data_IF_204583026171
#
_entry.id   IF_204583026171
#
_cell.length_a   1.000
_cell.length_b   1.000
_cell.length_c   1.000
_cell.angle_alpha   90.00
_cell.angle_beta   90.00
_cell.angle_gamma   90.00
#
_symmetry.space_group_name_H-M   'P 1'
#
loop_
_entity.id
_entity.type
_entity.pdbx_description
1 polymer ?
#
# COMPACT_ATOMS: atom_id res chain seq x y z
N UNK A 1 -33.03 1.69 9.80
CA UNK A 1 -33.23 0.73 10.08
C UNK A 1 -34.73 0.33 9.52
N UNK A 2 -35.66 1.50 8.62
CA UNK A 2 -37.13 0.78 8.17
C UNK A 2 -36.84 1.79 6.83
N UNK A 3 -37.41 1.05 5.50
CA UNK A 3 -37.22 1.18 4.55
C UNK A 3 -38.90 0.55 3.99
N UNK A 4 -39.66 1.61 4.48
CA UNK A 4 -41.31 1.18 4.49
C UNK A 4 -41.80 0.78 3.23
N UNK A 5 -41.16 1.32 1.89
CA UNK A 5 -41.88 0.63 0.87
C UNK A 5 -40.87 0.76 -0.36
N UNK A 6 -41.44 -0.12 -1.79
CA UNK A 6 -39.68 0.35 -2.65
C UNK A 6 -40.04 1.39 -3.21
N UNK A 7 -40.66 2.37 -3.16
CA UNK A 7 -40.45 3.94 -3.40
C UNK A 7 -39.67 4.72 -2.70
N UNK A 8 -39.41 4.03 -1.49
CA UNK A 8 -38.33 4.76 -0.58
C UNK A 8 -36.95 3.78 -0.95
N UNK A 9 -37.11 2.60 -1.26
CA UNK A 9 -35.50 2.13 -1.94
C UNK A 9 -35.21 2.73 -3.46
N UNK A 10 -36.44 3.71 -3.84
CA UNK A 10 -35.73 3.90 -5.17
C UNK A 10 -35.10 5.54 -5.05
N UNK A 11 -35.86 6.49 -3.91
CA UNK A 11 -35.34 7.59 -3.58
C UNK A 11 -34.10 7.21 -3.11
N UNK A 12 -33.36 6.24 -1.92
CA UNK A 12 -32.34 6.27 -1.36
C UNK A 12 -31.20 5.86 -2.84
N UNK A 13 -31.50 4.72 -3.36
CA UNK A 13 -30.33 4.59 -4.50
C UNK A 13 -30.40 5.83 -5.62
N UNK A 14 -31.39 6.41 -5.66
CA UNK A 14 -30.98 7.65 -6.81
C UNK A 14 -30.13 8.74 -6.21
N UNK A 15 -30.18 8.60 -4.42
CA UNK A 15 -29.65 9.77 -3.53
C UNK A 15 -28.14 9.40 -3.77
N UNK A 16 -27.53 7.76 -3.50
CA UNK A 16 -26.47 7.38 -3.37
C UNK A 16 -25.79 7.27 -4.44
N UNK A 17 -26.39 6.60 -5.60
CA UNK A 17 -26.07 5.98 -6.65
C UNK A 17 -26.43 6.74 -8.41
N UNK A 18 -27.70 7.77 -7.73
CA UNK A 18 -27.94 8.47 -9.20
C UNK A 18 -28.77 7.16 -9.97
N UNK A 19 -29.31 6.30 -9.82
CA UNK A 19 -29.98 4.97 -10.78
C UNK A 19 -31.31 5.71 -10.69
N UNK A 20 -31.32 5.62 -12.38
CA UNK A 20 -33.20 5.90 -11.94
C UNK A 20 -33.77 4.38 -11.66
N UNK A 21 -35.46 4.88 -11.64
CA UNK A 21 -36.17 3.96 -11.55
C UNK A 21 -36.25 3.04 -12.06
N UNK A 22 -35.96 2.59 -13.40
CA UNK A 22 -36.25 1.81 -14.59
C UNK A 22 -34.86 1.09 -14.57
N UNK A 23 -33.67 1.47 -13.83
CA UNK A 23 -32.55 0.91 -13.71
C UNK A 23 -32.61 -0.32 -12.61
N UNK A 24 -33.19 0.17 -11.55
CA UNK A 24 -33.28 -0.26 -10.82
C UNK A 24 -34.18 -1.54 -10.87
N UNK A 25 -35.62 -1.71 -11.54
CA UNK A 25 -36.42 -2.71 -11.91
C UNK A 25 -35.24 -3.65 -12.79
N UNK A 26 -34.63 -3.32 -13.66
CA UNK A 26 -33.66 -3.80 -14.67
C UNK A 26 -32.34 -4.59 -13.73
N UNK A 27 -32.14 -4.80 -12.50
CA UNK A 27 -31.48 -5.20 -11.24
C UNK A 27 -32.17 -6.15 -11.20
N UNK A 28 -33.28 -6.47 -10.86
CA UNK A 28 -34.04 -7.38 -10.37
C UNK A 28 -34.81 -8.13 -12.07
N UNK A 29 -34.46 -7.88 -12.75
CA UNK A 29 -35.23 -8.94 -14.00
C UNK A 29 -36.64 -7.97 -14.51
N UNK A 30 -37.14 -7.38 -14.14
CA UNK A 30 -37.89 -6.64 -14.02
C UNK A 30 -38.57 -5.16 -15.52
N UNK A 31 -39.56 -5.50 -16.02
CA UNK A 31 -39.73 -4.36 -16.58
C UNK A 31 -40.05 -2.58 -16.59
N UNK A 32 -41.06 -2.91 -15.36
CA UNK A 32 -41.71 -2.01 -14.90
C UNK A 32 -41.72 -1.94 -13.32
N UNK A 33 -42.14 -1.15 -12.46
CA UNK A 33 -42.01 -0.30 -11.50
C UNK A 33 -43.26 -1.52 -10.83
N UNK A 34 -44.41 -1.68 -11.43
CA UNK A 34 -45.42 -2.19 -10.90
C UNK A 34 -45.20 -3.81 -11.06
N UNK A 35 -44.46 -4.66 -11.75
CA UNK A 35 -44.03 -5.76 -11.56
C UNK A 35 -43.02 -5.90 -10.32
N UNK A 36 -42.21 -5.04 -10.10
CA UNK A 36 -41.69 -5.07 -9.03
C UNK A 36 -42.46 -5.01 -7.46
N UNK A 37 -43.18 -4.11 -7.58
CA UNK A 37 -43.93 -3.62 -6.17
C UNK A 37 -44.85 -5.10 -6.20
N UNK A 38 -45.13 -5.66 -7.48
CA UNK A 38 -46.10 -7.14 -6.95
C UNK A 38 -45.04 -8.40 -6.70
N UNK A 39 -43.86 -8.30 -7.12
CA UNK A 39 -42.55 -9.22 -6.69
C UNK A 39 -42.54 -10.09 -5.16
N UNK A 40 -43.21 -10.12 -4.40
CA UNK A 40 -43.32 -9.97 -3.16
C UNK A 40 -42.42 -9.65 -2.55
N UNK A 41 -41.13 -8.83 -2.85
CA UNK A 41 -39.60 -8.78 -2.45
C UNK A 41 -40.19 -7.41 -1.32
N UNK A 42 -38.95 -7.66 -0.32
CA UNK A 42 -39.28 -6.98 0.91
C UNK A 42 -38.30 -5.75 0.42
N UNK A 43 -38.71 -3.93 0.31
CA UNK A 43 -38.16 -3.38 0.57
C UNK A 43 -37.10 -3.21 0.88
N UNK A 44 -36.73 -3.78 2.27
CA UNK A 44 -35.39 -3.81 2.48
C UNK A 44 -34.57 -4.94 2.41
N UNK A 45 -35.02 -6.31 1.91
CA UNK A 45 -34.45 -6.90 0.87
C UNK A 45 -33.91 -6.56 -0.67
N UNK A 46 -34.77 -5.49 -0.93
CA UNK A 46 -34.31 -4.72 -2.51
C UNK A 46 -33.43 -3.85 -2.20
N UNK A 47 -33.56 -3.36 -1.27
CA UNK A 47 -32.15 -2.63 -0.76
C UNK A 47 -30.88 -3.29 -0.41
N UNK A 48 -30.83 -4.14 0.17
CA UNK A 48 -29.40 -5.00 0.13
C UNK A 48 -29.05 -5.44 -0.88
N UNK A 49 -30.02 -5.67 -1.75
CA UNK A 49 -29.62 -6.39 -3.00
C UNK A 49 -28.60 -5.28 -4.18
N UNK A 50 -29.26 -4.11 -3.99
CA UNK A 50 -28.59 -2.87 -4.69
C UNK A 50 -27.46 -2.58 -4.03
N UNK A 51 -27.28 -2.26 -2.68
CA UNK A 51 -26.54 -1.78 -1.85
C UNK A 51 -24.97 -3.18 -2.23
N UNK A 52 -25.55 -4.43 -2.31
CA UNK A 52 -24.49 -5.41 -2.81
C UNK A 52 -23.52 -5.29 -4.22
N UNK A 53 -24.84 -4.59 -4.99
CA UNK A 53 -24.49 -4.62 -6.69
C UNK A 53 -23.44 -3.13 -6.65
N UNK A 54 -23.96 -2.06 -6.27
CA UNK A 54 -23.45 -0.98 -6.23
C UNK A 54 -22.34 -0.37 -5.22
N UNK A 55 -22.50 -0.77 -3.92
CA UNK A 55 -21.43 -0.29 -2.58
C UNK A 55 -19.59 -0.85 -3.66
N UNK A 56 -19.17 0.19 -3.97
CA UNK A 56 -17.75 -0.33 -4.41
C UNK A 56 -17.11 -0.95 -3.27
N UNK A 57 -17.20 -2.66 -3.76
CA UNK A 57 -16.27 -3.89 -2.53
C UNK A 57 -15.13 -3.05 -2.35
N UNK A 58 -15.54 -2.07 -1.16
CA UNK A 58 -14.07 -2.35 -0.53
C UNK A 58 -13.35 -3.27 -0.30
N UNK A 59 -12.14 -3.57 -0.79
CA UNK A 59 -11.43 -4.33 -0.78
C UNK A 59 -11.41 -5.69 0.72
N UNK A 60 -12.47 -6.10 1.56
CA UNK A 60 -12.85 -6.65 2.86
C UNK A 60 -12.54 -8.40 1.37
N UNK A 61 -12.48 -9.09 1.33
CA UNK A 61 -11.94 -10.34 1.22
C UNK A 61 -12.82 -11.38 0.61
N UNK A 62 -12.61 -11.73 -0.20
CA UNK A 62 -12.88 -13.13 -0.64
C UNK A 62 -11.94 -13.59 -2.02
N UNK A 63 -11.53 -14.47 -2.00
CA UNK A 63 -11.15 -15.43 -2.46
C UNK A 63 -11.88 -15.66 -4.35
N UNK A 64 -11.27 -15.88 -5.47
CA UNK A 64 -11.14 -17.02 -6.27
C UNK A 64 -12.32 -16.26 -7.41
N UNK A 65 -11.44 -15.52 -8.36
CA UNK A 65 -11.55 -15.84 -9.67
C UNK A 65 -10.36 -15.26 -11.06
N UNK A 66 -9.33 -15.83 -10.84
CA UNK A 66 -8.70 -16.33 -12.13
C UNK A 66 -9.09 -15.19 -12.95
N UNK A 67 -7.73 -13.48 -13.26
CA UNK A 67 -7.78 -12.85 -14.22
C UNK A 67 -6.36 -12.27 -14.37
N UNK A 68 -5.09 -12.59 -14.55
CA UNK A 68 -3.87 -11.75 -14.98
C UNK A 68 -3.24 -11.44 -13.70
N UNK A 69 -1.81 -11.81 -13.87
CA UNK A 69 -0.53 -11.38 -13.14
C UNK A 69 -0.44 -10.01 -12.79
N UNK A 70 -1.49 -8.81 -12.22
CA UNK A 70 -1.28 -7.88 -11.70
C UNK A 70 -0.42 -7.89 -10.71
N UNK A 71 1.19 -7.20 -10.42
CA UNK A 71 1.68 -6.85 -9.03
C UNK A 71 1.04 -7.04 -8.08
N UNK A 72 0.48 -7.63 -7.30
CA UNK A 72 -0.15 -7.57 -5.81
C UNK A 72 0.96 -7.74 -4.98
N UNK A 73 0.85 -6.44 -4.86
CA UNK A 73 2.12 -5.53 -3.33
C UNK A 73 1.39 -6.30 -2.22
N UNK A 74 2.25 -7.67 -1.34
CA UNK A 74 1.15 -7.68 -0.27
C UNK A 74 1.19 -7.37 1.03
N UNK A 75 0.16 -7.40 1.67
CA UNK A 75 -0.23 -6.75 2.62
C UNK A 75 0.82 -6.69 3.59
N UNK A 76 0.72 -5.25 4.77
CA UNK A 76 1.69 -5.95 5.91
C UNK A 76 1.31 -6.98 6.82
N UNK A 77 0.06 -7.11 6.81
CA UNK A 77 -0.32 -8.24 7.82
C UNK A 77 0.18 -9.85 7.15
N UNK A 78 0.00 -9.74 5.56
CA UNK A 78 0.87 -10.97 5.14
C UNK A 78 2.21 -11.47 5.13
N UNK A 79 2.76 -10.11 4.92
CA UNK A 79 4.34 -10.25 5.44
C UNK A 79 4.31 -10.35 6.63
N UNK A 80 4.03 -10.05 8.02
CA UNK A 80 4.35 -10.65 9.48
C UNK A 80 3.87 -12.17 9.70
N UNK A 81 2.50 -12.53 8.79
CA UNK A 81 1.96 -14.06 8.89
C UNK A 81 3.25 -15.14 8.09
N UNK A 82 3.84 -14.61 7.25
CA UNK A 82 5.36 -15.40 6.38
C UNK A 82 6.16 -15.09 7.42
N UNK A 83 6.59 -14.46 8.09
CA UNK A 83 7.54 -14.66 8.40
C UNK A 83 7.16 -15.23 10.16
N UNK A 84 6.41 -14.97 10.61
CA UNK A 84 6.01 -15.97 11.97
C UNK A 84 5.72 -16.86 11.44
N UNK A 85 5.64 -17.80 10.23
CA UNK A 85 5.46 -19.42 9.84
C UNK A 85 6.88 -19.35 9.94
N UNK A 86 7.90 -18.73 8.97
CA UNK A 86 9.05 -19.09 8.79
C UNK A 86 9.68 -19.62 10.57
N UNK A 87 9.76 -18.72 11.19
CA UNK A 87 10.25 -18.62 12.68
C UNK A 87 9.99 -19.92 13.21
N UNK A 88 8.11 -20.17 13.06
CA UNK A 88 8.06 -21.47 13.20
C UNK A 88 8.49 -22.72 13.11
N UNK A 89 9.03 -22.56 11.95
CA UNK A 89 10.24 -23.75 11.57
C UNK A 89 11.41 -23.71 11.53
N UNK A 90 11.72 -22.54 12.73
CA UNK A 90 12.95 -22.52 13.17
C UNK A 90 13.96 -22.39 12.37
N UNK A 91 13.43 -21.21 11.03
CA UNK A 91 14.74 -20.56 9.93
C UNK A 91 14.52 -19.22 10.17
N UNK A 92 15.97 -18.72 10.27
CA UNK A 92 16.69 -17.25 9.92
C UNK A 92 15.94 -16.73 8.89
N UNK A 93 16.29 -15.60 8.63
CA UNK A 93 15.77 -14.39 7.50
C UNK A 93 16.61 -14.98 6.86
N UNK A 94 17.81 -15.28 6.44
CA UNK A 94 19.06 -15.59 5.70
C UNK A 94 18.99 -17.28 5.03
N UNK A 95 18.35 -17.95 5.83
CA UNK A 95 18.03 -19.55 5.66
C UNK A 95 16.79 -19.21 4.36
N UNK A 96 15.78 -18.17 4.83
CA UNK A 96 14.64 -18.45 3.80
C UNK A 96 15.39 -17.54 2.61
N UNK A 97 15.83 -16.48 2.99
CA UNK A 97 16.55 -16.12 1.21
C UNK A 97 17.33 -17.02 0.78
N UNK A 98 17.94 -17.73 1.64
CA UNK A 98 19.13 -19.16 0.21
C UNK A 98 18.10 -20.21 0.12
N UNK A 99 17.01 -20.88 0.76
CA UNK A 99 15.88 -21.73 0.00
C UNK A 99 15.33 -21.04 -1.23
N UNK A 100 14.65 -19.68 -1.11
CA UNK A 100 14.12 -19.45 -2.32
C UNK A 100 14.81 -18.77 -3.27
N UNK A 101 16.45 -18.45 -3.17
CA UNK A 101 17.03 -18.23 -4.10
C UNK A 101 16.95 -16.67 -4.43
N UNK A 102 16.71 -15.94 -3.35
CA UNK A 102 16.13 -14.66 -3.56
C UNK A 102 17.08 -13.47 -2.92
N UNK A 103 17.64 -12.69 -3.21
CA UNK A 103 18.15 -11.46 -1.82
C UNK A 103 17.57 -11.20 -0.99
N UNK A 104 16.27 -10.70 -1.21
CA UNK A 104 15.22 -10.09 -0.64
C UNK A 104 13.78 -11.03 -0.94
N UNK A 105 12.68 -11.06 0.23
CA UNK A 105 11.19 -12.28 0.07
C UNK A 105 10.92 -11.01 -1.18
N UNK A 106 11.04 -9.56 -1.32
CA UNK A 106 10.11 -8.35 -2.03
C UNK A 106 10.66 -9.31 -3.52
N UNK A 107 11.59 -9.81 -3.89
CA UNK A 107 12.23 -10.15 -5.35
C UNK A 107 11.48 -11.07 -5.92
N UNK A 108 10.71 -12.27 -4.87
CA UNK A 108 10.01 -13.38 -5.09
C UNK A 108 8.96 -12.76 -5.50
N UNK A 109 8.43 -11.80 -4.44
CA UNK A 109 6.55 -11.42 -5.09
C UNK A 109 6.90 -10.45 -6.17
N UNK A 110 7.79 -9.83 -6.28
CA UNK A 110 8.40 -8.85 -7.45
C UNK A 110 8.12 -9.91 -9.14
N UNK A 111 8.66 -11.23 -8.88
CA UNK A 111 8.10 -12.18 -10.22
C UNK A 111 7.26 -12.52 -9.90
N UNK A 112 5.78 -12.28 -9.45
CA UNK A 112 4.33 -11.69 -9.39
C UNK A 112 4.30 -13.85 -8.91
N UNK A 113 5.44 -14.02 -7.89
CA UNK A 113 4.95 -14.97 -6.90
C UNK A 113 4.49 -14.59 -5.78
N UNK A 114 3.67 -15.70 -5.20
CA UNK A 114 3.11 -15.20 -3.44
C UNK A 114 3.66 -15.52 -2.57
N UNK A 115 3.57 -15.29 -1.12
CA UNK A 115 4.57 -15.62 0.03
C UNK A 115 3.96 -17.13 0.34
N UNK A 116 2.62 -17.47 0.20
CA UNK A 116 2.06 -19.16 -0.10
C UNK A 116 2.98 -20.00 -0.61
N UNK A 117 3.37 -19.63 -1.68
CA UNK A 117 4.28 -20.17 -2.90
C UNK A 117 5.22 -20.68 -1.97
N UNK A 118 5.71 -19.19 -1.58
CA UNK A 118 7.88 -19.28 -0.89
C UNK A 118 7.51 -19.93 0.24
N UNK A 119 6.29 -20.17 1.12
CA UNK A 119 6.03 -21.54 2.22
C UNK A 119 6.63 -22.89 1.50
N UNK A 120 5.58 -22.62 0.83
CA UNK A 120 5.68 -24.65 0.07
C UNK A 120 7.10 -24.46 -0.22
N UNK A 121 7.80 -23.92 -1.01
CA UNK A 121 8.99 -24.07 -1.50
C UNK A 121 10.15 -24.62 -0.15
N UNK A 122 9.58 -23.57 0.68
CA UNK A 122 10.61 -23.34 2.08
C UNK A 122 10.14 -25.24 2.52
N UNK A 123 9.60 -25.43 3.02
CA UNK A 123 8.33 -26.88 3.34
C UNK A 123 9.01 -27.56 2.54
N UNK A 124 8.73 -27.75 1.60
CA UNK A 124 9.31 -28.36 0.30
C UNK A 124 10.25 -28.92 0.52
N UNK A 125 11.82 -27.92 0.39
CA UNK A 125 13.24 -28.41 0.70
C UNK A 125 13.96 -29.02 2.06
N UNK A 126 12.79 -28.42 3.24
CA UNK A 126 13.21 -28.75 4.75
C UNK A 126 12.85 -30.16 4.50
N UNK A 127 11.52 -30.47 3.73
CA UNK A 127 11.31 -32.42 3.69
C UNK A 127 11.91 -33.45 2.65
N UNK A 128 13.15 -32.51 2.06
CA UNK A 128 14.47 -32.82 1.25
C UNK A 128 15.81 -33.23 2.06
N UNK A 129 15.82 -34.60 2.66
CA UNK A 129 17.55 -34.71 3.33
C UNK A 129 18.55 -33.56 2.20
N UNK A 130 19.27 -32.99 2.72
CA UNK A 130 20.27 -32.25 2.20
C UNK A 130 21.01 -32.95 1.09
N UNK A 131 20.84 -32.68 -0.13
CA UNK A 131 21.62 -33.04 -0.92
C UNK A 131 22.91 -32.25 -1.19
N UNK A 132 23.82 -32.69 -0.75
CA UNK A 132 25.05 -32.26 -0.88
C UNK A 132 25.74 -31.51 -2.26
N UNK A 133 25.33 -30.64 -3.08
CA UNK A 133 25.40 -29.70 -3.75
C UNK A 133 26.90 -29.11 -3.71
N UNK A 134 27.84 -29.04 -3.64
CA UNK A 134 29.26 -28.04 -3.61
C UNK A 134 29.06 -27.94 -5.23
N UNK A 135 29.02 -26.87 -5.96
CA UNK A 135 30.34 -25.91 -6.60
C UNK A 135 29.39 -24.49 -6.60
N UNK A 136 30.56 -23.38 -6.22
CA UNK A 136 30.74 -22.13 -6.50
C UNK A 136 31.22 -22.10 -7.55
N UNK A 137 31.01 -21.18 -9.11
CA UNK A 137 31.58 -21.08 -10.10
C UNK A 137 32.01 -19.41 -9.67
N UNK A 138 33.06 -18.92 -9.43
CA UNK A 138 33.59 -17.88 -9.13
C UNK A 138 33.35 -17.21 -11.04
N UNK A 139 32.72 -15.96 -10.92
CA UNK A 139 32.80 -15.24 -12.32
C UNK A 139 34.40 -14.49 -12.53
N UNK A 140 35.08 -14.64 -13.49
CA UNK A 140 36.08 -13.50 -13.16
C UNK A 140 35.79 -11.69 -13.27
N UNK A 141 36.58 -11.14 -13.29
CA UNK A 141 36.55 -9.66 -13.99
C UNK A 141 36.68 -9.66 -15.03
N UNK A 142 35.97 -8.64 -15.39
CA UNK A 142 36.04 -7.91 -17.00
C UNK A 142 35.64 -7.00 -17.36
N UNK A 143 36.92 -5.94 -16.85
CA UNK A 143 36.87 -4.24 -17.85
C UNK A 143 36.96 -4.66 -19.42
N UNK A 144 36.51 -3.91 -20.04
CA UNK A 144 36.94 -2.89 -20.90
C UNK A 144 36.71 -1.45 -21.17
N UNK A 145 37.26 -0.34 -21.28
CA UNK A 145 36.97 0.44 -22.03
C UNK A 145 36.67 0.81 -23.23
N UNK A 146 36.29 1.49 -23.96
CA UNK A 146 36.39 2.19 -25.54
C UNK A 146 35.74 2.90 -26.02
N UNK A 147 35.87 4.00 -26.18
CA UNK A 147 35.50 5.53 -27.16
C UNK A 147 34.38 5.49 -27.90
N UNK A 148 33.73 6.10 -28.91
CA UNK A 148 33.96 7.40 -29.78
C UNK A 148 32.16 7.76 -30.07
N UNK A 149 32.24 8.76 -30.80
CA UNK A 149 31.57 9.70 -30.70
C UNK A 149 30.72 9.89 -32.09
N UNK A 150 29.31 10.79 -31.74
CA UNK A 150 28.62 11.25 -33.03
C UNK A 150 28.13 11.06 -34.26
N UNK A 151 27.01 11.49 -34.49
CA UNK A 151 26.24 12.86 -34.35
C UNK A 151 25.28 13.42 -34.89
N UNK A 152 24.40 14.37 -34.61
CA UNK A 152 23.19 14.72 -34.52
C UNK A 152 22.11 14.65 -35.31
N UNK A 153 20.99 14.71 -35.02
CA UNK A 153 19.78 15.25 -35.93
C UNK A 153 18.67 16.16 -35.45
N UNK A 154 18.74 17.52 -35.08
CA UNK A 154 17.82 18.54 -34.27
C UNK A 154 16.63 18.56 -35.01
N UNK A 155 15.34 18.50 -34.84
CA UNK A 155 14.22 19.41 -35.37
C UNK A 155 13.38 20.16 -34.03
N UNK A 156 12.91 21.37 -34.35
CA UNK A 156 12.42 22.14 -33.36
C UNK A 156 11.10 22.78 -33.05
N UNK A 157 11.04 22.97 -32.01
CA UNK A 157 9.71 23.92 -31.34
C UNK A 157 8.27 22.93 -30.59
N UNK A 158 7.48 23.91 -29.68
CA UNK A 158 7.87 25.14 -29.37
C UNK A 158 7.94 25.37 -27.72
N UNK A 159 8.44 26.65 -27.20
CA UNK A 159 8.66 26.78 -26.00
C UNK A 159 7.49 27.11 -25.25
N UNK A 160 7.06 26.46 -24.20
CA UNK A 160 6.62 27.19 -23.11
C UNK A 160 7.61 27.53 -21.68
N UNK A 161 7.16 28.68 -21.35
CA UNK A 161 8.10 29.32 -20.40
C UNK A 161 7.46 28.77 -19.43
N UNK A 162 8.01 27.80 -18.22
CA UNK A 162 7.96 27.62 -16.79
C UNK A 162 9.34 27.50 -16.47
N UNK A 163 9.58 28.38 -15.75
CA UNK A 163 11.25 28.60 -15.04
C UNK A 163 11.07 27.87 -13.54
N UNK A 164 11.46 27.03 -14.04
CA UNK A 164 11.94 25.88 -12.52
C UNK A 164 12.93 26.25 -11.96
N UNK A 165 12.57 26.90 -11.13
CA UNK A 165 13.92 27.53 -10.14
C UNK A 165 14.86 26.27 -9.79
N UNK A 166 16.05 26.74 -9.60
CA UNK A 166 16.86 25.14 -9.07
C UNK A 166 16.88 25.37 -8.03
N UNK A 167 16.61 23.78 -7.58
CA UNK A 167 16.80 23.09 -6.92
C UNK A 167 17.55 22.95 -5.74
N UNK A 168 18.07 23.84 -5.25
CA UNK A 168 19.31 23.25 -3.97
C UNK A 168 19.44 22.31 -3.41
N UNK A 169 19.95 21.64 -3.63
CA UNK A 169 20.24 20.02 -3.04
C UNK A 169 21.07 20.50 -1.89
N UNK A 170 19.72 20.72 -0.76
CA UNK A 170 20.67 21.44 0.51
C UNK A 170 21.18 19.96 0.92
N UNK A 171 22.60 19.51 1.13
CA UNK A 171 23.20 18.25 1.59
C UNK A 171 23.37 18.89 3.12
N UNK A 172 22.27 18.67 4.38
CA UNK A 172 21.66 19.32 4.73
C UNK A 172 22.78 18.12 6.36
N UNK A 173 23.30 18.39 6.52
CA UNK A 173 24.09 17.74 8.32
C UNK A 173 22.98 17.22 8.82
N UNK A 174 22.90 15.59 8.64
CA UNK A 174 21.72 15.06 9.16
C UNK A 174 21.38 15.48 10.57
N UNK A 175 20.19 15.88 11.20
CA UNK A 175 19.31 15.84 12.26
C UNK A 175 19.26 14.62 12.21
N UNK A 176 19.07 14.05 13.66
CA UNK A 176 19.01 12.35 13.70
C UNK A 176 18.15 12.71 15.41
N UNK A 177 16.81 12.42 14.74
CA UNK A 177 16.02 12.36 16.08
C UNK A 177 16.55 10.88 16.39
N UNK A 178 15.89 10.50 17.44
CA UNK A 178 15.98 9.39 18.44
C UNK A 178 14.57 8.56 18.10
N UNK A 179 14.68 7.82 17.89
CA UNK A 179 13.90 6.72 17.05
C UNK A 179 12.67 6.20 18.66
N UNK A 180 13.54 5.99 19.55
CA UNK A 180 13.32 5.23 20.77
C UNK A 180 12.37 6.14 21.25
N UNK A 181 12.84 7.62 21.32
CA UNK A 181 11.86 8.72 21.94
C UNK A 181 10.78 8.97 21.21
N UNK A 182 11.14 8.85 19.98
CA UNK A 182 10.06 9.53 18.70
C UNK A 182 8.69 8.52 19.21
N UNK A 183 8.85 7.20 18.87
CA UNK A 183 8.00 5.93 18.88
C UNK A 183 7.03 6.33 20.24
N UNK A 184 7.91 6.49 21.41
CA UNK A 184 7.20 7.26 22.74
C UNK A 184 6.29 8.46 22.63
N UNK A 185 7.11 9.00 22.41
CA UNK A 185 5.98 10.67 21.89
C UNK A 185 4.52 10.18 21.61
N UNK A 186 5.24 9.94 20.41
CA UNK A 186 3.87 9.46 19.23
C UNK A 186 2.96 8.41 20.19
N UNK A 187 3.06 7.43 20.56
CA UNK A 187 2.29 7.03 21.16
C UNK A 187 1.68 7.43 22.29
N UNK A 188 2.30 8.04 22.95
CA UNK A 188 1.74 9.15 24.01
C UNK A 188 0.69 10.00 23.56
N UNK A 189 1.17 10.52 22.38
CA UNK A 189 -0.19 11.54 21.59
C UNK A 189 -1.50 10.96 20.84
N UNK A 190 -1.37 9.28 21.24
CA UNK A 190 -2.02 8.54 20.19
C UNK A 190 -2.14 8.87 18.86
N UNK A 191 -0.37 9.26 18.24
CA UNK A 191 -0.33 8.72 16.55
C UNK A 191 0.23 7.70 16.60
N UNK A 192 0.65 6.93 15.18
CA UNK A 192 0.89 5.74 14.72
C UNK A 192 2.16 6.84 13.48
N UNK A 193 3.19 5.74 13.23
CA UNK A 193 4.21 6.25 11.94
C UNK A 193 3.39 6.58 11.16
N UNK A 194 2.44 5.88 10.13
CA UNK A 194 1.78 6.89 9.34
C UNK A 194 1.11 8.29 9.32
N UNK A 195 0.21 8.02 10.39
CA UNK A 195 -0.01 9.85 10.83
C UNK A 195 0.70 10.87 11.20
N UNK A 196 2.56 10.10 11.36
CA UNK A 196 3.43 11.22 11.66
C UNK A 196 3.73 11.24 10.37
N UNK A 197 3.93 10.75 9.43
CA UNK A 197 4.70 10.48 8.50
C UNK A 197 3.69 11.79 7.40
N UNK A 198 2.57 11.09 7.40
CA UNK A 198 1.58 11.90 6.76
C UNK A 198 1.60 13.50 7.22
N UNK A 199 2.11 14.13 8.21
CA UNK A 199 2.16 15.25 8.77
C UNK A 199 2.72 15.63 8.15
N UNK A 200 4.41 14.73 8.40
CA UNK A 200 5.81 15.53 7.90
C UNK A 200 5.63 15.92 6.40
N UNK A 201 5.22 14.85 5.82
CA UNK A 201 5.08 15.19 3.92
C UNK A 201 3.95 16.23 4.33
N UNK A 202 2.74 16.13 4.58
CA UNK A 202 2.23 17.25 4.20
C UNK A 202 2.30 18.54 4.38
N UNK A 203 3.19 19.00 5.87
CA UNK A 203 3.84 20.23 6.28
C UNK A 203 4.75 20.97 5.62
N UNK A 204 5.74 19.89 5.62
CA UNK A 204 7.23 20.34 5.07
C UNK A 204 7.17 19.77 4.02
N UNK A 205 6.28 19.44 2.80
CA UNK A 205 6.29 19.33 1.86
C UNK A 205 7.98 18.34 0.96
N UNK A 206 8.29 17.43 1.90
CA UNK A 206 9.37 16.48 1.84
C UNK A 206 8.72 15.54 0.75
N UNK A 207 9.85 14.65 -0.05
CA UNK A 207 9.06 13.92 -0.70
C UNK A 207 9.34 12.67 -0.12
N UNK A 208 7.78 12.05 0.32
CA UNK A 208 7.33 11.16 0.75
C UNK A 208 7.80 9.61 -0.24
N UNK A 209 8.77 9.42 -0.73
CA UNK A 209 9.19 8.15 -1.00
C UNK A 209 9.99 7.49 -0.03
N UNK A 210 9.97 6.05 -0.27
CA UNK A 210 10.60 5.25 1.21
C UNK A 210 10.14 5.53 2.51
N UNK A 211 10.62 5.09 3.71
CA UNK A 211 10.57 4.62 4.98
C UNK A 211 10.30 5.53 5.77
N UNK A 212 9.35 6.06 6.56
CA UNK A 212 9.24 7.27 7.46
C UNK A 212 10.92 7.60 8.39
N UNK A 213 11.80 6.85 8.77
CA UNK A 213 12.75 7.25 8.99
C UNK A 213 13.62 7.88 7.80
N UNK A 214 13.65 7.17 6.82
CA UNK A 214 14.18 8.02 5.28
C UNK A 214 13.86 9.33 5.37
N UNK A 215 12.22 9.16 5.31
CA UNK A 215 11.90 11.03 5.25
C UNK A 215 12.22 11.80 6.11
N UNK A 216 12.27 11.08 7.64
CA UNK A 216 12.60 12.23 8.77
C UNK A 216 14.06 12.26 8.24
N UNK A 217 15.19 11.70 7.97
CA UNK A 217 16.30 11.95 7.23
C UNK A 217 16.77 12.98 6.18
N UNK A 218 15.45 13.43 5.71
CA UNK A 218 15.88 14.51 4.69
C UNK A 218 15.02 16.02 4.60
N UNK A 219 14.65 15.71 6.41
CA UNK A 219 14.17 17.45 6.97
C UNK A 219 15.47 18.10 6.93
N UNK A 220 14.99 19.17 7.27
CA UNK A 220 16.62 20.56 7.09
C UNK A 220 16.42 20.61 8.72
N UNK A 221 17.42 21.12 9.37
CA UNK A 221 17.51 21.24 10.86
C UNK A 221 16.58 21.73 11.15
N UNK A 222 15.76 23.04 10.57
CA UNK A 222 15.03 23.71 11.31
C UNK A 222 13.73 23.05 10.78
N UNK A 223 13.28 21.87 10.21
CA UNK A 223 11.99 21.50 10.03
C UNK A 223 12.14 20.42 10.83
N UNK A 224 13.01 19.51 11.23
CA UNK A 224 13.10 18.39 12.27
C UNK A 224 12.95 19.37 13.55
N UNK A 225 13.42 20.26 14.32
CA UNK A 225 13.31 21.05 15.31
C UNK A 225 11.53 21.26 15.42
N UNK A 226 10.92 22.06 14.37
CA UNK A 226 9.78 22.19 14.62
C UNK A 226 8.72 21.01 14.68
N UNK A 227 9.25 20.02 14.07
CA UNK A 227 8.38 18.58 14.15
C UNK A 227 8.73 18.19 15.39
N UNK A 228 9.58 18.58 16.41
CA UNK A 228 9.69 17.75 17.63
C UNK A 228 9.38 18.79 18.69
N UNK A 229 8.87 20.50 18.31
CA UNK A 229 8.59 21.06 18.59
C UNK A 229 7.19 21.22 18.49
N UNK A 230 6.28 20.39 17.60
CA UNK A 230 5.07 20.07 17.60
C UNK A 230 4.56 18.90 18.29
N UNK A 231 5.10 17.92 18.41
CA UNK A 231 5.54 16.72 19.00
C UNK A 231 5.26 17.29 20.75
N UNK A 232 6.32 17.62 20.89
CA UNK A 232 6.10 18.51 22.73
C UNK A 232 4.97 19.21 23.06
N UNK A 233 4.58 20.34 22.11
CA UNK A 233 3.19 21.14 22.36
C UNK A 233 1.89 20.08 22.27
N UNK A 234 2.15 19.33 21.84
CA UNK A 234 0.58 17.80 21.76
C UNK A 234 0.78 17.24 22.73
N UNK A 235 2.08 16.73 23.64
CA UNK A 235 2.37 16.25 24.64
C UNK A 235 2.27 16.83 26.03
N UNK A 236 2.23 18.22 25.42
CA UNK A 236 1.81 19.39 27.18
C UNK A 236 0.77 19.28 27.21
N UNK A 237 -0.12 19.48 25.62
CA UNK A 237 -1.72 19.58 25.89
C UNK A 237 -2.86 18.14 26.34
N UNK A 238 -1.59 16.93 26.43
CA UNK A 238 -2.08 15.74 26.92
C UNK A 238 -1.88 15.64 28.08
N UNK A 239 -1.66 16.60 28.71
CA UNK A 239 -1.29 16.74 30.08
C UNK A 239 -2.64 16.95 30.97
N UNK A 240 -3.79 16.54 30.87
CA UNK A 240 -5.14 17.21 31.34
C UNK A 240 -4.66 17.78 33.03
N UNK A 241 -5.23 19.02 32.94
CA UNK A 241 -4.69 20.19 33.90
C UNK A 241 -5.30 19.51 35.28
N UNK A 242 -4.55 19.08 35.85
CA UNK A 242 -5.12 18.37 37.39
C UNK A 242 -5.17 19.77 38.38
#
# INVERSE_FOLDING_TARGET
DDVPDINAVVRVCFHFWKMQPVEICGEFGYKTMTDLNASEISPWEAWLTIKQLKQPQEPANLEQSVTAPTKIKPKQAEWRAFWEHAEQLGLSEDRVYEMLGVSAVVEWTDQGKTLDEAIEVISGKLAQPPKSETKTPVPPATEPKGARAKPAKAQPVPVIDVTPEPTKEVTGEGFNIDMDWLKEALAKIKWNEATAWSFVTSQYKVDGSGTFPQTLNRLTREQAEEFVNEINKRLEKQKPLF
#
